data_IF_398448655812
#
_entry.id   IF_398448655812
#
_cell.length_a   1.000
_cell.length_b   1.000
_cell.length_c   1.000
_cell.angle_alpha   90.00
_cell.angle_beta   90.00
_cell.angle_gamma   90.00
#
_symmetry.space_group_name_H-M   'P 1'
#
loop_
_entity.id
_entity.type
_entity.pdbx_description
1 polymer ?
#
# COMPACT_ATOMS: atom_id res chain seq x y z
N UNK A 1 26.40 -2.01 -32.79
CA UNK A 1 26.69 -1.58 -31.98
C UNK A 1 27.11 -1.43 -30.46
N UNK A 2 27.97 -1.02 -30.31
CA UNK A 2 28.89 -0.96 -28.85
C UNK A 2 28.18 -1.33 -27.55
N UNK A 3 28.07 -2.57 -26.70
CA UNK A 3 27.63 -3.14 -26.04
C UNK A 3 28.05 -1.33 -24.39
N UNK A 4 29.04 -0.50 -25.03
CA UNK A 4 29.38 0.41 -23.95
C UNK A 4 27.90 1.68 -24.49
N UNK A 5 27.75 2.06 -25.43
CA UNK A 5 26.94 2.97 -26.34
C UNK A 5 25.25 2.25 -25.70
N UNK A 6 24.89 1.18 -25.66
CA UNK A 6 24.04 0.60 -24.78
C UNK A 6 23.38 0.59 -23.63
N UNK A 7 24.50 0.42 -22.64
CA UNK A 7 24.53 0.72 -21.41
C UNK A 7 24.64 2.13 -21.19
N UNK A 8 25.32 3.01 -21.66
CA UNK A 8 25.28 4.85 -21.57
C UNK A 8 23.77 5.59 -21.76
N UNK A 9 23.44 4.79 -22.84
CA UNK A 9 22.02 5.07 -23.26
C UNK A 9 20.91 4.63 -22.20
N UNK A 10 21.26 3.45 -21.79
CA UNK A 10 19.98 3.16 -20.56
C UNK A 10 20.46 3.61 -19.39
N UNK A 11 21.82 3.76 -19.07
CA UNK A 11 21.51 4.43 -17.51
C UNK A 11 21.10 6.25 -17.65
N UNK A 12 20.90 6.80 -19.10
CA UNK A 12 20.76 8.07 -18.98
C UNK A 12 19.32 7.99 -19.08
N UNK A 13 18.72 6.86 -20.16
CA UNK A 13 17.42 7.40 -19.92
C UNK A 13 16.42 7.20 -18.89
N UNK A 14 17.12 5.77 -17.76
CA UNK A 14 16.43 5.90 -16.37
C UNK A 14 17.03 6.80 -15.57
N UNK A 15 17.74 7.32 -15.72
CA UNK A 15 18.31 8.47 -14.60
C UNK A 15 17.11 9.71 -15.15
N UNK A 16 16.78 9.80 -16.61
CA UNK A 16 15.76 10.79 -16.64
C UNK A 16 14.52 10.79 -16.87
N UNK A 17 13.77 9.18 -16.31
CA UNK A 17 12.40 8.82 -16.53
C UNK A 17 12.38 8.95 -14.47
N UNK A 18 13.27 8.67 -13.98
CA UNK A 18 13.67 8.71 -12.21
C UNK A 18 13.63 10.22 -12.18
N UNK A 19 14.46 11.28 -12.87
CA UNK A 19 14.17 12.73 -12.57
C UNK A 19 12.66 13.11 -12.57
N UNK A 20 12.01 12.62 -13.73
CA UNK A 20 10.95 13.22 -13.96
C UNK A 20 10.02 12.66 -12.79
N UNK A 21 9.69 11.37 -12.88
CA UNK A 21 8.84 10.50 -12.16
C UNK A 21 9.16 11.28 -10.46
N UNK A 22 10.04 11.27 -9.77
CA UNK A 22 10.63 12.15 -8.33
C UNK A 22 9.82 13.92 -8.58
N UNK A 23 10.13 14.37 -9.56
CA UNK A 23 9.21 15.34 -9.78
C UNK A 23 7.95 15.69 -9.75
N UNK A 24 7.50 14.49 -10.52
CA UNK A 24 5.81 14.53 -10.35
C UNK A 24 5.05 14.14 -9.04
N UNK A 25 5.92 13.19 -8.49
CA UNK A 25 5.53 12.67 -7.17
C UNK A 25 5.46 13.85 -6.06
N UNK A 26 6.51 14.55 -6.22
CA UNK A 26 6.79 16.12 -5.20
C UNK A 26 6.06 17.00 -5.26
N UNK A 27 5.74 17.08 -6.87
CA UNK A 27 4.88 18.27 -7.25
C UNK A 27 3.18 17.74 -6.86
N UNK A 28 3.43 16.91 -6.93
CA UNK A 28 1.77 15.93 -6.42
C UNK A 28 1.54 16.15 -5.30
N UNK A 29 3.05 16.19 -3.87
CA UNK A 29 3.05 15.96 -2.48
C UNK A 29 2.67 17.23 -2.43
N UNK A 30 3.23 18.37 -2.88
CA UNK A 30 3.21 20.09 -2.71
C UNK A 30 1.71 20.35 -2.72
N UNK A 31 1.14 20.25 -3.81
CA UNK A 31 -0.32 20.25 -4.07
C UNK A 31 -1.35 20.44 -2.67
N UNK A 32 -1.05 18.74 -1.94
CA UNK A 32 -1.78 18.64 -0.99
C UNK A 32 -1.34 18.38 0.46
N UNK A 33 -0.70 19.45 1.09
CA UNK A 33 0.26 19.83 2.18
C UNK A 33 1.03 18.49 2.88
N UNK A 34 1.90 18.16 1.34
CA UNK A 34 2.67 16.52 2.24
C UNK A 34 1.82 16.00 2.45
N UNK A 35 0.69 15.42 2.10
CA UNK A 35 -0.36 14.50 3.12
C UNK A 35 -0.33 13.25 2.01
N UNK A 36 0.48 12.24 2.29
CA UNK A 36 1.09 11.08 1.08
C UNK A 36 -0.90 10.23 1.15
N UNK A 37 -1.45 10.36 1.95
CA UNK A 37 -2.83 9.85 2.06
C UNK A 37 -4.30 10.28 1.48
N UNK A 38 -3.67 11.77 0.92
CA UNK A 38 -4.42 12.40 0.42
C UNK A 38 -4.11 12.39 -0.92
N UNK A 39 -2.84 12.24 -1.51
CA UNK A 39 -2.48 11.72 -2.70
C UNK A 39 -3.07 10.76 -3.38
N UNK A 40 -2.63 9.50 -2.18
CA UNK A 40 -3.33 8.74 -2.51
C UNK A 40 -4.58 7.75 -2.75
N UNK A 41 -5.66 8.98 -2.20
CA UNK A 41 -7.15 8.87 -2.89
C UNK A 41 -6.87 9.81 -4.13
N UNK A 42 -6.56 10.99 -3.48
CA UNK A 42 -6.54 11.66 -5.31
C UNK A 42 -6.49 10.62 -6.87
N UNK A 43 -5.44 9.96 -6.57
CA UNK A 43 -4.97 8.98 -7.15
C UNK A 43 -5.71 7.83 -7.41
N UNK A 44 -6.49 7.01 -6.26
CA UNK A 44 -7.54 5.90 -6.60
C UNK A 44 -8.70 6.69 -6.97
N UNK A 45 -9.09 7.65 -6.98
CA UNK A 45 -10.20 8.99 -7.43
C UNK A 45 -9.68 8.54 -9.00
N UNK A 46 -8.41 9.16 -9.45
CA UNK A 46 -8.54 9.14 -10.62
C UNK A 46 -8.40 8.37 -11.77
N UNK A 47 -7.87 7.23 -11.12
CA UNK A 47 -7.98 5.54 -11.53
C UNK A 47 -9.18 5.02 -11.47
N UNK A 48 -10.09 5.60 -10.99
CA UNK A 48 -11.39 5.14 -10.70
C UNK A 48 -11.80 4.27 -10.04
N UNK A 49 -10.63 3.58 -8.85
CA UNK A 49 -11.13 2.38 -7.75
C UNK A 49 -11.79 3.15 -6.64
N UNK A 50 -12.04 4.61 -6.35
CA UNK A 50 -12.90 5.51 -5.71
C UNK A 50 -13.84 6.01 -6.46
N UNK A 51 -14.88 5.23 -6.26
CA UNK A 51 -16.59 5.17 -6.84
C UNK A 51 -17.27 6.33 -5.30
N UNK A 52 -17.95 6.96 -6.05
CA UNK A 52 -19.23 7.41 -5.31
C UNK A 52 -20.40 6.60 -5.13
N UNK A 53 -20.74 6.27 -3.94
CA UNK A 53 -21.54 4.90 -3.80
C UNK A 53 -22.86 5.48 -4.12
N UNK A 54 -23.65 5.77 -5.27
CA UNK A 54 -24.52 5.60 -5.91
C UNK A 54 -26.39 5.58 -4.95
N UNK A 55 -26.53 4.14 -4.45
CA UNK A 55 -27.23 3.62 -3.09
C UNK A 55 -26.77 3.65 -1.56
N UNK A 56 -27.93 3.20 -0.98
CA UNK A 56 -27.17 2.86 0.53
C UNK A 56 -26.68 1.40 0.76
N UNK A 57 -27.67 0.91 0.07
CA UNK A 57 -27.30 -0.91 -0.19
C UNK A 57 -25.70 -1.09 -0.82
N UNK A 58 -25.42 -0.55 -1.62
CA UNK A 58 -23.86 -0.32 -1.80
C UNK A 58 -23.04 -0.30 -0.86
N UNK A 59 -23.29 0.98 -0.49
CA UNK A 59 -22.23 1.18 0.55
C UNK A 59 -22.08 0.10 1.88
N UNK A 60 -23.60 -0.56 2.54
CA UNK A 60 -24.21 -1.34 2.96
C UNK A 60 -23.47 -2.16 3.01
N UNK A 61 -22.88 -3.29 1.55
CA UNK A 61 -22.50 -4.12 1.53
C UNK A 61 -20.96 -4.31 1.46
N UNK A 62 -20.61 -3.10 0.88
CA UNK A 62 -19.03 -2.30 1.05
C UNK A 62 -18.44 -2.35 2.42
N UNK A 63 -19.27 -2.15 3.20
CA UNK A 63 -19.00 -2.04 4.52
C UNK A 63 -19.35 -3.33 5.49
N UNK A 64 -20.01 -4.31 4.99
CA UNK A 64 -19.90 -5.77 5.43
C UNK A 64 -19.32 -6.55 4.95
N UNK A 65 -18.46 -6.30 3.57
CA UNK A 65 -17.49 -7.14 3.00
C UNK A 65 -16.09 -6.72 3.55
N UNK A 66 -15.98 -5.22 3.83
CA UNK A 66 -14.63 -4.91 5.05
C UNK A 66 -14.20 -5.76 6.20
N UNK A 67 -15.68 -5.85 6.95
CA UNK A 67 -16.21 -6.36 8.27
C UNK A 67 -15.56 -7.80 8.14
N UNK A 68 -16.09 -8.42 7.01
CA UNK A 68 -15.71 -10.23 6.83
C UNK A 68 -14.43 -10.27 6.70
N UNK A 69 -13.53 -9.47 6.20
CA UNK A 69 -11.90 -9.61 5.79
C UNK A 69 -11.60 -8.82 7.15
N UNK A 70 -11.85 -8.32 7.84
CA UNK A 70 -11.26 -7.89 9.62
C UNK A 70 -11.11 -9.18 10.45
N UNK A 71 -12.40 -9.41 10.11
CA UNK A 71 -12.80 -10.65 10.98
C UNK A 71 -11.36 -11.94 10.68
N UNK A 72 -11.93 -12.53 8.98
CA UNK A 72 -10.82 -13.10 8.78
C UNK A 72 -9.28 -12.94 8.97
N UNK A 73 -9.03 -11.67 9.05
CA UNK A 73 -7.15 -11.31 9.81
C UNK A 73 -7.22 -11.53 11.01
N UNK A 74 -8.24 -11.32 11.68
CA UNK A 74 -8.63 -11.67 13.20
C UNK A 74 -7.93 -13.21 13.55
N UNK A 75 -9.24 -13.90 13.02
CA UNK A 75 -8.87 -15.46 12.67
C UNK A 75 -7.70 -16.02 12.55
N UNK A 76 -6.90 -15.52 11.97
CA UNK A 76 -5.45 -15.99 11.91
C UNK A 76 -4.23 -15.64 12.72
N UNK A 77 -4.45 -13.87 12.89
CA UNK A 77 -3.98 -13.01 13.89
C UNK A 77 -3.75 -13.54 15.34
N UNK A 78 -4.82 -13.55 15.63
CA UNK A 78 -5.43 -14.37 16.83
C UNK A 78 -4.63 -15.53 17.51
N UNK A 79 -4.70 -16.99 16.77
CA UNK A 79 -3.75 -17.90 17.31
C UNK A 79 -2.69 -18.03 16.49
N UNK A 80 -2.04 -17.53 15.24
CA UNK A 80 -0.44 -16.94 15.67
C UNK A 80 -0.14 -16.44 16.88
N UNK A 81 -0.78 -15.42 17.43
CA UNK A 81 -0.56 -14.49 18.33
C UNK A 81 -0.54 -15.62 20.02
N UNK A 82 -1.22 -16.33 20.17
CA UNK A 82 -1.95 -17.08 21.65
C UNK A 82 -0.28 -18.23 21.14
N UNK A 83 -0.19 -18.49 20.30
CA UNK A 83 1.02 -19.61 19.69
C UNK A 83 2.15 -19.04 20.17
N UNK A 84 2.82 -17.73 19.81
CA UNK A 84 4.13 -16.83 20.50
C UNK A 84 4.13 -16.82 21.78
N UNK A 85 2.81 -16.53 22.54
CA UNK A 85 2.54 -16.74 24.13
C UNK A 85 3.37 -17.69 24.96
N UNK A 86 1.91 -18.62 24.00
CA UNK A 86 2.51 -20.53 25.31
C UNK A 86 3.67 -20.75 24.63
N UNK A 87 4.79 -20.43 23.89
CA UNK A 87 5.91 -20.36 23.33
C UNK A 87 6.91 -20.17 24.87
N UNK A 88 6.98 -18.99 24.83
CA UNK A 88 7.60 -18.05 25.79
C UNK A 88 7.33 -18.66 27.52
N UNK A 89 5.76 -19.17 27.50
CA UNK A 89 5.47 -19.75 28.89
C UNK A 89 6.49 -20.90 29.10
N UNK A 90 6.56 -21.55 28.07
CA UNK A 90 7.40 -23.14 28.04
C UNK A 90 9.11 -23.03 28.33
N UNK A 91 9.78 -21.77 28.02
CA UNK A 91 10.78 -21.26 28.07
C UNK A 91 11.28 -21.18 29.68
N UNK A 92 10.02 -20.23 30.13
CA UNK A 92 10.10 -19.42 31.27
C UNK A 92 10.04 -20.17 32.61
N UNK A 93 9.60 -21.57 32.88
CA UNK A 93 9.40 -22.96 33.20
C UNK A 93 10.37 -23.66 33.54
N UNK A 94 11.31 -23.52 32.73
CA UNK A 94 12.58 -24.38 32.81
C UNK A 94 13.75 -24.06 33.43
N UNK A 95 13.71 -22.95 33.88
CA UNK A 95 15.08 -21.91 34.81
C UNK A 95 14.37 -21.84 36.34
#
# INVERSE_FOLDING_TARGET
>A
MSKKVVLRLGVAGGALLFLWGGAAIIAGLAQVDWQVGRLMVQYMTAIGMIREFHTFVDFYTHVKGVEYLICLAFFVAFPVYYSMLNKKADTASTT
#
